data_IF_719187258028
#
_entry.id   IF_719187258028
#
_cell.length_a   1.000
_cell.length_b   1.000
_cell.length_c   1.000
_cell.angle_alpha   90.00
_cell.angle_beta   90.00
_cell.angle_gamma   90.00
#
_symmetry.space_group_name_H-M   'P 1'
#
loop_
_entity.id
_entity.type
_entity.pdbx_description
1 polymer ?
#
# COMPACT_ATOMS: atom_id res chain seq x y z
N UNK A 1 6.30 13.70 -15.17
CA UNK A 1 6.03 12.41 -14.78
C UNK A 1 4.51 12.16 -15.90
N UNK A 2 4.83 10.83 -16.66
CA UNK A 2 3.46 10.56 -17.75
C UNK A 2 2.59 9.39 -16.76
N UNK A 3 1.66 9.21 -16.30
CA UNK A 3 0.55 8.13 -15.44
C UNK A 3 0.07 7.48 -16.68
N UNK A 4 0.17 6.38 -17.20
CA UNK A 4 -0.92 6.03 -18.05
C UNK A 4 -1.76 5.01 -17.79
N UNK A 5 -1.71 4.71 -15.95
CA UNK A 5 -3.16 4.29 -15.42
C UNK A 5 -2.86 4.65 -14.27
N UNK A 6 -3.88 5.15 -13.84
CA UNK A 6 -3.90 5.77 -12.35
C UNK A 6 -5.24 4.97 -11.48
N UNK A 7 -4.39 4.58 -10.45
CA UNK A 7 -5.31 3.82 -9.24
C UNK A 7 -5.79 4.27 -8.49
N UNK A 8 -7.49 4.13 -8.03
CA UNK A 8 -7.98 5.06 -6.91
C UNK A 8 -9.17 4.30 -6.43
N UNK A 9 -9.35 4.83 -4.67
CA UNK A 9 -10.79 4.74 -4.31
C UNK A 9 -11.74 5.36 -4.72
N UNK A 10 -12.52 4.85 -4.84
CA UNK A 10 -14.06 5.35 -5.16
C UNK A 10 -14.10 6.56 -4.39
N UNK A 11 -13.90 7.16 -2.95
CA UNK A 11 -13.48 8.16 -1.94
C UNK A 11 -12.63 9.73 -2.91
N UNK A 12 -11.83 8.84 -3.50
CA UNK A 12 -10.43 10.15 -4.56
C UNK A 12 -11.82 10.41 -5.87
N UNK A 13 -12.82 9.72 -6.38
CA UNK A 13 -13.75 10.74 -7.19
C UNK A 13 -14.93 10.93 -6.23
N UNK A 14 -15.62 10.82 -5.74
CA UNK A 14 -16.69 11.13 -4.41
C UNK A 14 -16.69 12.05 -3.65
N UNK A 15 -15.48 12.11 -3.26
CA UNK A 15 -15.42 13.45 -2.05
C UNK A 15 -15.30 14.58 -2.73
N UNK A 16 -15.41 15.74 -1.93
CA UNK A 16 -15.92 17.02 -2.05
C UNK A 16 -15.26 17.87 -1.31
N UNK A 17 -15.18 19.17 -1.29
CA UNK A 17 -14.37 20.11 -0.91
C UNK A 17 -12.68 20.13 -0.53
N UNK A 18 -12.44 19.58 -1.47
CA UNK A 18 -10.50 19.46 -1.88
C UNK A 18 -10.01 20.80 -2.15
N UNK A 19 -9.08 21.02 -1.25
CA UNK A 19 -8.57 22.09 -1.85
C UNK A 19 -6.58 21.44 -2.22
N UNK A 20 -6.31 22.25 -3.50
CA UNK A 20 -4.79 22.09 -3.91
C UNK A 20 -4.69 20.78 -4.67
N UNK A 21 -3.53 19.97 -4.48
CA UNK A 21 -3.11 18.81 -5.37
C UNK A 21 -4.32 17.66 -5.46
N UNK A 22 -4.85 17.30 -4.28
CA UNK A 22 -6.16 16.53 -4.26
C UNK A 22 -7.20 16.87 -4.54
N UNK A 23 -7.39 17.94 -5.15
CA UNK A 23 -8.63 18.81 -6.36
C UNK A 23 -8.25 18.23 -7.76
N UNK A 24 -6.42 18.34 -7.94
CA UNK A 24 -6.18 18.03 -9.25
C UNK A 24 -5.97 16.46 -9.98
N UNK A 25 -5.90 16.00 -9.13
CA UNK A 25 -6.05 14.36 -8.88
C UNK A 25 -7.15 13.46 -8.98
N UNK A 26 -8.29 13.95 -8.35
CA UNK A 26 -9.56 13.60 -8.38
C UNK A 26 -10.61 14.21 -9.53
N UNK A 27 -9.91 15.36 -10.17
CA UNK A 27 -10.57 16.00 -11.40
C UNK A 27 -9.74 15.14 -12.81
N UNK A 28 -8.66 14.23 -12.74
CA UNK A 28 -7.98 13.78 -13.35
C UNK A 28 -8.79 12.11 -13.34
N UNK A 29 -9.10 11.57 -12.36
CA UNK A 29 -9.75 10.27 -11.98
C UNK A 29 -11.38 10.67 -12.72
N UNK A 30 -12.05 11.77 -12.05
CA UNK A 30 -13.51 12.19 -12.83
C UNK A 30 -13.11 11.70 -14.41
N UNK A 31 -12.01 12.35 -15.01
CA UNK A 31 -12.27 12.75 -16.68
C UNK A 31 -11.87 11.12 -16.94
N UNK A 32 -10.90 10.72 -16.54
CA UNK A 32 -10.98 9.04 -16.83
C UNK A 32 -11.62 8.07 -16.75
N UNK A 33 -12.32 8.45 -15.66
CA UNK A 33 -13.58 7.35 -15.24
C UNK A 33 -14.53 7.76 -16.15
N UNK A 34 -14.87 8.78 -16.47
CA UNK A 34 -15.89 9.64 -17.60
C UNK A 34 -15.83 8.83 -18.81
N UNK A 35 -14.35 8.72 -19.19
CA UNK A 35 -13.88 8.66 -20.29
C UNK A 35 -13.96 6.64 -20.58
N UNK A 36 -13.88 5.87 -19.51
CA UNK A 36 -13.62 4.71 -19.15
C UNK A 36 -12.80 4.10 -19.59
N UNK A 37 -10.93 4.97 -19.87
CA UNK A 37 -9.90 4.38 -20.15
C UNK A 37 -8.80 5.26 -19.30
N UNK A 38 -7.92 4.67 -18.95
CA UNK A 38 -6.64 4.51 -17.64
C UNK A 38 -6.77 4.84 -16.21
N UNK A 39 -8.13 4.12 -16.32
CA UNK A 39 -8.20 4.33 -14.60
C UNK A 39 -8.82 2.97 -14.15
N UNK A 40 -9.03 2.42 -12.95
CA UNK A 40 -8.84 1.46 -11.69
C UNK A 40 -9.43 2.49 -11.11
N UNK A 41 -10.93 1.81 -10.30
CA UNK A 41 -11.28 2.66 -9.35
C UNK A 41 -12.14 1.51 -8.55
N UNK A 42 -11.16 1.57 -7.38
CA UNK A 42 -11.61 0.71 -6.46
C UNK A 42 -12.79 0.76 -5.30
N UNK A 43 -13.52 -0.25 -4.98
CA UNK A 43 -15.23 0.25 -4.29
C UNK A 43 -15.93 0.53 -5.50
N UNK A 44 -17.34 0.34 -4.52
CA UNK A 44 -18.41 0.64 -5.80
C UNK A 44 -19.67 1.07 -4.61
N UNK A 45 -19.19 2.13 -3.96
CA UNK A 45 -20.71 3.06 -2.98
C UNK A 45 -21.30 3.37 -3.80
N UNK A 46 -22.99 3.63 -2.91
CA UNK A 46 -23.95 4.11 -3.59
C UNK A 46 -23.36 5.91 -4.33
N UNK A 47 -22.29 6.23 -3.46
CA UNK A 47 -21.89 7.72 -3.89
C UNK A 47 -20.97 7.58 -5.53
N UNK A 48 -20.29 6.72 -5.80
CA UNK A 48 -19.99 6.42 -7.11
C UNK A 48 -21.06 6.14 -8.01
N UNK A 49 -22.10 5.48 -8.16
CA UNK A 49 -23.41 5.11 -8.60
C UNK A 49 -23.99 7.03 -8.97
N UNK A 50 -24.13 7.76 -8.26
CA UNK A 50 -24.82 8.82 -8.11
C UNK A 50 -23.80 9.75 -9.03
N UNK A 51 -22.64 9.95 -8.99
CA UNK A 51 -21.80 10.43 -9.67
C UNK A 51 -21.24 10.09 -11.19
N UNK A 52 -21.68 9.10 -11.72
CA UNK A 52 -21.67 8.58 -12.92
C UNK A 52 -23.41 8.89 -13.73
N UNK A 53 -24.26 8.67 -12.57
CA UNK A 53 -25.70 9.34 -12.98
C UNK A 53 -25.67 10.47 -13.65
N UNK A 54 -24.85 11.61 -12.71
CA UNK A 54 -25.01 13.03 -12.89
C UNK A 54 -23.96 12.97 -13.83
N UNK A 55 -23.53 12.64 -13.83
CA UNK A 55 -22.21 12.54 -15.77
C UNK A 55 -23.24 11.68 -16.88
N UNK A 56 -24.41 11.39 -16.84
CA UNK A 56 -24.88 10.36 -17.59
C UNK A 56 -24.75 9.19 -18.29
N UNK A 57 -24.17 8.04 -17.30
CA UNK A 57 -23.29 7.05 -16.77
C UNK A 57 -23.89 5.96 -15.76
N UNK A 58 -23.96 4.57 -15.65
CA UNK A 58 -24.19 3.76 -15.23
C UNK A 58 -23.40 3.22 -14.59
N UNK A 59 -23.29 2.33 -13.84
CA UNK A 59 -22.05 1.15 -13.21
C UNK A 59 -21.47 0.34 -14.14
N UNK A 60 -22.82 -0.45 -14.81
CA UNK A 60 -22.52 -1.16 -16.00
C UNK A 60 -21.46 -0.53 -17.03
N UNK A 61 -21.51 0.84 -17.36
CA UNK A 61 -21.06 1.28 -18.19
C UNK A 61 -19.59 1.31 -17.81
N UNK A 62 -19.22 1.22 -16.89
CA UNK A 62 -18.19 1.13 -16.01
C UNK A 62 -17.37 0.13 -15.31
N UNK A 63 -17.83 -0.87 -15.43
CA UNK A 63 -17.49 -1.83 -14.68
C UNK A 63 -15.94 -2.47 -14.74
N UNK A 64 -15.94 -2.27 -16.17
CA UNK A 64 -14.12 -3.11 -16.32
C UNK A 64 -13.70 -1.65 -16.10
N UNK A 65 -13.67 -0.46 -15.35
CA UNK A 65 -12.96 0.28 -14.84
C UNK A 65 -12.80 -0.26 -13.14
N UNK A 66 -14.18 -0.76 -12.60
CA UNK A 66 -14.53 -1.20 -11.29
C UNK A 66 -13.39 -2.30 -10.37
N UNK A 67 -12.80 -2.55 -9.67
CA UNK A 67 -12.57 -3.56 -8.66
C UNK A 67 -12.86 -3.47 -7.16
N UNK A 68 -13.16 -4.89 -7.04
CA UNK A 68 -13.97 -4.98 -5.49
C UNK A 68 -12.50 -5.48 -5.08
N UNK A 69 -12.79 -5.76 -3.40
CA UNK A 69 -11.78 -6.65 -2.26
C UNK A 69 -12.13 -7.69 -2.86
N UNK A 70 -11.34 -8.58 -2.70
CA UNK A 70 -11.25 -10.12 -2.64
C UNK A 70 -11.16 -10.43 -4.38
N UNK A 71 -11.09 -9.18 -5.34
CA UNK A 71 -10.69 -9.40 -6.85
C UNK A 71 -8.84 -9.44 -6.59
N UNK A 72 -8.56 -9.86 -8.13
CA UNK A 72 -7.12 -9.70 -9.12
C UNK A 72 -7.69 -8.58 -9.31
N UNK A 73 -6.40 -7.49 -10.02
CA UNK A 73 -6.63 -6.38 -10.70
C UNK A 73 -6.56 -6.65 -12.10
N UNK A 74 -6.92 -6.49 -13.37
CA UNK A 74 -6.57 -7.69 -14.15
C UNK A 74 -5.49 -6.70 -15.17
N UNK A 75 -5.21 -7.26 -16.35
CA UNK A 75 -3.59 -6.91 -16.74
C UNK A 75 -2.54 -7.04 -15.78
N UNK A 76 -2.32 -7.89 -15.11
CA UNK A 76 -1.37 -8.55 -14.00
C UNK A 76 -1.19 -9.97 -14.00
N UNK A 77 -0.49 -10.42 -14.81
CA UNK A 77 -0.39 -11.91 -14.28
C UNK A 77 0.91 -12.37 -13.95
N UNK A 78 0.85 -13.33 -12.86
CA UNK A 78 2.50 -13.74 -12.16
C UNK A 78 3.26 -15.06 -13.62
N UNK A 79 1.89 -15.15 -14.08
CA UNK A 79 2.41 -16.16 -15.29
C UNK A 79 2.71 -15.93 -16.78
N UNK A 80 2.13 -14.47 -16.75
CA UNK A 80 3.06 -13.64 -18.12
C UNK A 80 3.50 -13.16 -17.97
N UNK A 81 4.01 -12.01 -18.79
CA UNK A 81 5.64 -11.03 -18.90
C UNK A 81 5.35 -10.18 -17.95
N UNK A 82 4.43 -10.08 -17.08
CA UNK A 82 4.36 -9.03 -15.86
C UNK A 82 5.09 -9.78 -14.91
N UNK A 83 5.30 -10.86 -14.71
CA UNK A 83 5.54 -11.63 -13.46
C UNK A 83 5.21 -11.34 -12.20
N UNK A 84 4.03 -10.59 -11.99
CA UNK A 84 3.35 -10.25 -11.11
C UNK A 84 1.96 -9.89 -11.04
N UNK A 85 0.86 -10.58 -9.43
CA UNK A 85 -0.48 -9.96 -9.87
C UNK A 85 -0.79 -9.01 -8.44
N UNK A 86 -1.68 -8.48 -8.51
CA UNK A 86 -2.43 -7.95 -7.29
C UNK A 86 -3.54 -8.72 -6.89
N UNK A 87 -3.90 -8.50 -5.83
CA UNK A 87 -5.08 -8.75 -4.74
C UNK A 87 -5.29 -7.98 -4.48
N UNK A 88 -6.59 -6.98 -4.15
CA UNK A 88 -7.22 -6.13 -3.69
C UNK A 88 -8.16 -6.80 -2.22
N UNK A 89 -7.23 -6.08 -1.05
CA UNK A 89 -7.98 -6.79 -0.05
C UNK A 89 -8.80 -5.61 0.33
N UNK A 90 -8.35 -3.93 0.28
CA UNK A 90 -9.26 -2.60 0.51
C UNK A 90 -9.66 -2.02 -0.53
N UNK A 91 -10.42 -1.13 -0.81
CA UNK A 91 -11.56 -0.64 0.28
C UNK A 91 -12.85 -1.51 0.40
N UNK A 92 -13.91 -1.98 1.44
CA UNK A 92 -14.58 -2.82 1.22
C UNK A 92 -16.16 -2.03 0.98
N UNK A 93 -17.02 -2.56 -0.12
CA UNK A 93 -18.29 -1.69 -0.80
C UNK A 93 -18.70 -1.15 0.59
N UNK A 94 -19.19 -1.99 1.45
CA UNK A 94 -20.51 -2.03 2.12
C UNK A 94 -19.61 -1.24 3.45
N UNK A 95 -19.16 -0.82 3.64
CA UNK A 95 -18.13 0.37 4.85
C UNK A 95 -18.73 1.76 4.10
N UNK A 96 -18.26 1.60 2.85
CA UNK A 96 -18.63 3.23 1.93
C UNK A 96 -19.89 3.75 1.94
N UNK A 97 -20.83 2.84 2.47
CA UNK A 97 -22.44 3.35 1.84
C UNK A 97 -22.86 3.85 3.46
N UNK A 98 -22.16 4.03 4.97
CA UNK A 98 -22.84 4.40 5.89
C UNK A 98 -22.49 5.75 5.76
N UNK A 99 -22.47 6.84 4.71
CA UNK A 99 -22.58 7.91 4.75
C UNK A 99 -21.47 9.05 5.76
N UNK A 100 -20.52 8.54 6.13
CA UNK A 100 -18.97 9.07 6.48
C UNK A 100 -17.92 8.46 5.97
N UNK A 101 -17.26 9.26 4.83
CA UNK A 101 -16.03 9.07 3.81
C UNK A 101 -15.02 9.14 4.99
N UNK A 102 -14.45 8.21 5.77
CA UNK A 102 -13.12 7.94 6.66
C UNK A 102 -12.47 7.99 5.04
N UNK A 103 -11.44 8.73 5.25
CA UNK A 103 -10.16 9.21 3.70
C UNK A 103 -9.25 7.36 3.86
N UNK A 104 -9.02 7.53 5.44
CA UNK A 104 -7.77 6.46 5.40
C UNK A 104 -8.70 5.12 5.40
N UNK A 105 -10.01 4.87 5.63
CA UNK A 105 -10.49 3.45 5.80
C UNK A 105 -10.76 2.85 4.00
N UNK A 106 -11.30 4.28 3.27
CA UNK A 106 -11.40 4.10 2.09
C UNK A 106 -9.78 3.38 1.00
N UNK A 107 -8.52 3.79 1.69
CA UNK A 107 -7.52 3.11 1.58
C UNK A 107 -7.38 1.83 0.22
N UNK A 108 -6.73 1.88 -0.20
CA UNK A 108 -6.43 0.94 -1.49
C UNK A 108 -5.20 -0.45 -0.54
N UNK A 109 -5.66 -1.16 -0.23
CA UNK A 109 -4.36 -2.17 0.93
C UNK A 109 -4.60 -3.20 -0.02
N UNK A 110 -3.66 -3.60 -1.40
CA UNK A 110 -3.05 -4.78 -1.99
C UNK A 110 -1.75 -5.59 -1.68
N UNK A 111 -2.15 -6.80 -1.61
CA UNK A 111 -1.38 -7.90 -1.46
C UNK A 111 -0.79 -8.38 -3.05
N UNK A 112 0.54 -8.04 -3.61
CA UNK A 112 1.19 -8.05 -4.61
C UNK A 112 1.99 -9.34 -4.29
N UNK A 113 1.81 -10.42 -5.67
CA UNK A 113 2.49 -11.63 -5.68
C UNK A 113 3.91 -11.44 -6.81
N UNK A 114 4.61 -11.48 -6.49
CA UNK A 114 5.76 -11.25 -7.69
C UNK A 114 6.45 -12.82 -8.01
N UNK A 115 6.64 -13.35 -9.08
CA UNK A 115 7.13 -14.82 -9.40
C UNK A 115 8.40 -14.54 -10.22
N UNK A 116 9.83 -15.11 -10.03
CA UNK A 116 10.66 -15.29 -10.59
C UNK A 116 11.27 -16.98 -10.27
N UNK A 117 10.92 -17.76 -11.54
CA UNK A 117 11.09 -19.41 -11.80
C UNK A 117 9.77 -20.13 -10.90
N UNK A 118 10.42 -20.55 -10.00
CA UNK A 118 9.69 -21.43 -9.58
C UNK A 118 8.97 -20.43 -8.03
N UNK A 119 10.07 -19.59 -7.84
CA UNK A 119 9.52 -18.41 -6.14
C UNK A 119 8.59 -17.54 -6.38
N UNK A 120 7.88 -17.38 -5.37
CA UNK A 120 6.84 -17.03 -5.42
C UNK A 120 7.50 -15.40 -4.40
N UNK A 121 7.29 -14.19 -4.27
CA UNK A 121 7.57 -13.04 -3.22
C UNK A 121 5.78 -12.49 -2.87
N UNK A 122 6.21 -12.35 -1.90
CA UNK A 122 4.63 -11.31 -1.52
C UNK A 122 4.86 -9.74 -0.66
N UNK A 123 4.13 -8.88 -1.31
CA UNK A 123 4.32 -7.68 -0.92
C UNK A 123 2.80 -7.72 0.02
N UNK A 124 2.79 -6.46 0.83
CA UNK A 124 1.64 -6.61 1.68
C UNK A 124 2.17 -4.56 1.46
N UNK A 125 1.33 -4.51 0.55
CA UNK A 125 1.41 -2.72 0.32
C UNK A 125 0.37 -1.86 1.26
N UNK A 126 0.83 -1.86 2.33
CA UNK A 126 0.10 -1.28 3.15
C UNK A 126 -0.32 0.32 3.03
N UNK A 127 -1.38 1.09 3.07
CA UNK A 127 -1.38 2.61 3.24
C UNK A 127 -2.29 2.91 4.71
N UNK A 128 -2.61 3.85 5.24
CA UNK A 128 -3.25 4.51 6.32
C UNK A 128 -4.24 4.40 7.12
N UNK A 129 -4.42 3.11 6.64
CA UNK A 129 -5.54 1.76 8.00
C UNK A 129 -5.39 1.89 9.42
N UNK A 130 -5.73 2.11 9.63
CA UNK A 130 -5.97 1.51 11.17
C UNK A 130 -5.85 -0.12 11.97
N UNK A 131 -5.87 -0.27 12.98
CA UNK A 131 -6.69 -2.00 13.14
C UNK A 131 -7.47 -2.29 13.48
N UNK A 132 -8.83 -1.55 13.02
CA UNK A 132 -9.87 -2.56 13.09
C UNK A 132 -10.19 -2.20 11.28
N UNK A 133 -9.40 -1.61 10.43
CA UNK A 133 -9.90 -2.15 8.78
C UNK A 133 -8.55 -3.39 9.08
N UNK A 134 -7.23 -3.05 9.72
CA UNK A 134 -6.47 -4.26 9.20
C UNK A 134 -6.96 -5.95 9.88
N UNK A 135 -7.81 -5.74 11.14
CA UNK A 135 -8.18 -6.78 11.68
C UNK A 135 -9.57 -7.46 10.85
N UNK A 136 -10.12 -6.13 10.24
CA UNK A 136 -11.77 -6.47 9.27
C UNK A 136 -10.78 -7.32 7.99
N UNK A 137 -9.95 -6.80 7.29
CA UNK A 137 -9.21 -7.66 6.21
C UNK A 137 -8.76 -8.88 6.68
N UNK A 138 -7.91 -9.51 7.90
CA UNK A 138 -7.54 -10.39 8.24
C UNK A 138 -9.08 -11.34 8.69
N UNK A 139 -9.74 -11.19 8.92
CA UNK A 139 -10.88 -11.49 9.35
C UNK A 139 -12.13 -12.00 7.87
N UNK A 140 -12.35 -11.02 6.91
CA UNK A 140 -13.14 -11.02 6.01
C UNK A 140 -12.28 -12.27 4.96
N UNK A 141 -10.59 -12.19 5.27
CA UNK A 141 -9.70 -12.75 4.41
C UNK A 141 -10.45 -14.78 4.70
N UNK A 142 -9.99 -14.72 6.02
CA UNK A 142 -10.18 -16.00 7.16
C UNK A 142 -11.41 -16.31 6.51
N UNK A 143 -12.61 -15.79 6.37
CA UNK A 143 -14.52 -16.47 6.01
C UNK A 143 -13.95 -16.54 4.81
N UNK A 144 -13.45 -16.05 3.77
CA UNK A 144 -13.37 -16.28 2.54
C UNK A 144 -12.47 -17.03 1.59
N UNK A 145 -11.68 -17.99 2.80
CA UNK A 145 -10.93 -18.91 2.25
C UNK A 145 -9.42 -18.36 1.70
N UNK A 146 -9.12 -16.98 2.10
CA UNK A 146 -7.79 -16.22 1.04
C UNK A 146 -6.90 -15.96 2.16
N UNK A 147 -6.50 -16.46 3.19
CA UNK A 147 -5.97 -16.53 4.17
C UNK A 147 -4.26 -16.66 3.83
N UNK A 148 -4.11 -17.30 2.49
CA UNK A 148 -3.11 -17.38 1.95
C UNK A 148 -2.45 -15.78 1.35
N UNK A 149 -3.38 -14.68 1.18
CA UNK A 149 -3.74 -13.52 0.48
C UNK A 149 -2.87 -12.62 1.47
N UNK A 150 -2.60 -12.88 2.96
CA UNK A 150 -2.39 -12.38 3.52
C UNK A 150 -1.00 -12.68 4.24
N UNK A 151 -0.02 -13.70 3.73
CA UNK A 151 1.15 -14.01 3.94
C UNK A 151 2.13 -12.75 3.00
N UNK A 152 3.22 -12.56 3.87
CA UNK A 152 4.50 -11.21 3.36
C UNK A 152 5.57 -11.87 3.11
N UNK A 153 6.49 -10.84 2.94
CA UNK A 153 7.91 -11.33 2.31
C UNK A 153 8.61 -9.33 2.52
N UNK A 154 7.50 -8.66 1.90
CA UNK A 154 7.71 -7.60 2.45
C UNK A 154 6.11 -6.60 2.74
N UNK A 155 6.66 -5.96 3.78
CA UNK A 155 5.68 -5.08 3.90
C UNK A 155 6.09 -3.72 4.26
N UNK A 156 5.19 -3.00 3.14
CA UNK A 156 5.53 -1.23 3.38
C UNK A 156 3.75 -0.81 4.18
N UNK A 157 4.46 -0.35 5.52
CA UNK A 157 3.99 -0.20 6.73
C UNK A 157 2.60 0.23 6.90
N UNK A 158 1.76 0.24 7.26
CA UNK A 158 0.65 0.94 7.65
C UNK A 158 0.99 2.45 8.13
N UNK A 159 0.27 3.56 8.14
CA UNK A 159 -0.08 4.77 8.61
C UNK A 159 1.47 5.16 8.81
N UNK A 160 2.17 4.84 8.11
CA UNK A 160 3.69 5.56 8.65
C UNK A 160 3.98 4.97 9.96
N UNK A 161 3.85 3.87 10.37
CA UNK A 161 4.57 3.59 11.63
C UNK A 161 3.79 4.13 12.73
N UNK A 162 2.62 4.03 12.58
CA UNK A 162 1.15 4.84 13.79
C UNK A 162 1.19 3.68 15.01
N UNK A 163 0.73 4.19 15.81
CA UNK A 163 0.44 2.76 16.92
C UNK A 163 -0.85 2.84 16.38
N UNK A 164 -1.76 3.41 15.96
CA UNK A 164 -3.12 3.02 15.33
C UNK A 164 -3.24 1.87 14.68
N UNK A 165 -2.24 1.60 13.98
CA UNK A 165 -2.34 0.52 12.93
C UNK A 165 -2.33 -0.82 13.76
N UNK A 166 -1.65 -1.09 15.14
CA UNK A 166 -1.70 -2.25 15.60
C UNK A 166 -2.76 -1.95 17.04
N UNK A 167 -3.16 -0.84 17.67
CA UNK A 167 -3.89 -1.29 18.44
C UNK A 167 -4.77 0.24 18.85
N UNK A 168 -5.97 0.74 19.75
CA UNK A 168 -6.46 1.54 20.08
C UNK A 168 -5.41 2.67 20.98
N UNK A 169 -4.47 2.09 21.54
CA UNK A 169 -4.04 2.96 22.68
C UNK A 169 -2.52 2.79 22.44
N UNK A 170 -2.13 3.74 22.82
CA UNK A 170 -0.40 3.45 22.20
C UNK A 170 0.16 3.00 24.05
N UNK A 171 0.86 2.38 24.01
CA UNK A 171 1.74 1.42 25.01
C UNK A 171 2.89 3.20 25.05
N UNK A 172 3.22 2.65 26.54
CA UNK A 172 4.89 3.33 26.98
C UNK A 172 5.82 3.57 26.17
N UNK A 173 6.48 2.37 26.07
CA UNK A 173 7.80 1.44 25.47
C UNK A 173 7.37 0.96 24.01
N UNK A 174 6.37 0.55 24.12
CA UNK A 174 5.70 -0.93 22.85
C UNK A 174 4.63 -0.76 22.85
N UNK A 175 3.59 -0.31 21.93
CA UNK A 175 2.52 -0.61 21.45
C UNK A 175 2.03 -2.50 21.24
N UNK A 176 1.36 -2.90 22.15
CA UNK A 176 1.03 -4.19 21.82
C UNK A 176 -0.08 -4.42 20.90
N UNK A 177 0.41 -4.95 19.93
CA UNK A 177 -1.32 -5.11 18.98
C UNK A 177 -2.41 -5.71 18.97
N UNK A 178 -3.91 -5.55 18.80
CA UNK A 178 -4.53 -6.58 18.94
C UNK A 178 -5.01 -7.92 17.88
N UNK A 179 -5.04 -8.32 18.41
CA UNK A 179 -5.28 -10.22 18.45
C UNK A 179 -5.09 -10.30 16.55
N UNK A 180 -6.23 -9.96 15.67
CA UNK A 180 -5.82 -10.31 14.33
C UNK A 180 -5.04 -9.21 13.70
N UNK A 181 -4.44 -8.60 14.16
CA UNK A 181 -2.98 -7.14 13.53
C UNK A 181 -1.97 -8.51 14.13
N UNK A 182 -1.90 -8.88 15.36
CA UNK A 182 -1.25 -9.67 15.86
C UNK A 182 -0.42 -10.59 15.18
N UNK A 183 -1.78 -11.58 14.74
CA UNK A 183 -1.84 -12.43 13.83
C UNK A 183 -1.22 -12.81 12.53
N UNK A 184 -1.39 -11.43 11.79
CA UNK A 184 -1.07 -10.76 10.41
C UNK A 184 0.81 -10.21 10.65
N UNK A 185 1.07 -10.20 11.52
CA UNK A 185 2.57 -9.77 11.45
C UNK A 185 3.02 -10.85 12.16
N UNK A 186 2.83 -11.84 13.04
CA UNK A 186 3.54 -12.68 14.01
C UNK A 186 3.79 -13.86 13.47
N UNK A 187 2.45 -14.38 12.84
CA UNK A 187 2.28 -15.88 11.81
C UNK A 187 2.52 -15.61 10.61
N UNK A 188 1.94 -14.88 9.87
CA UNK A 188 2.04 -14.42 8.32
C UNK A 188 2.85 -13.96 7.91
N UNK A 189 4.09 -13.93 8.26
CA UNK A 189 5.45 -12.91 7.94
C UNK A 189 6.17 -14.21 7.58
N UNK A 190 6.81 -13.91 5.93
CA UNK A 190 7.86 -15.39 6.22
C UNK A 190 9.26 -14.90 6.60
N UNK A 191 10.33 -15.62 6.44
CA UNK A 191 11.65 -15.29 7.14
C UNK A 191 12.01 -14.38 5.88
N UNK A 192 12.95 -13.57 6.68
CA UNK A 192 13.87 -12.44 6.50
C UNK A 192 12.85 -11.57 5.69
N UNK A 193 11.97 -10.86 6.26
CA UNK A 193 11.23 -9.86 5.92
C UNK A 193 11.53 -8.93 5.83
N UNK A 194 10.77 -7.87 5.31
CA UNK A 194 11.56 -6.42 4.82
C UNK A 194 10.30 -5.40 6.08
N UNK A 195 10.40 -4.93 6.51
CA UNK A 195 9.23 -4.18 6.72
C UNK A 195 9.57 -2.63 6.51
N UNK A 196 9.23 -1.91 5.31
CA UNK A 196 9.85 -0.66 5.14
C UNK A 196 8.42 0.45 5.68
N UNK A 197 9.12 1.53 6.69
CA UNK A 197 8.38 2.18 7.45
C UNK A 197 8.56 3.93 6.20
N UNK A 198 7.10 4.20 5.68
CA UNK A 198 7.36 5.60 4.81
C UNK A 198 7.54 6.37 5.54
N UNK A 199 8.29 6.85 6.40
CA UNK A 199 7.87 7.95 7.71
C UNK A 199 9.53 8.74 7.79
N UNK A 200 9.25 9.83 8.29
CA UNK A 200 10.56 10.60 9.18
C UNK A 200 11.38 9.71 10.29
N UNK A 201 12.30 9.91 10.75
CA UNK A 201 12.94 9.72 11.35
C UNK A 201 12.32 8.27 12.39
N UNK A 202 12.19 7.59 13.12
CA UNK A 202 11.75 7.51 14.43
C UNK A 202 12.21 8.41 15.55
N UNK A 203 11.23 8.97 16.46
CA UNK A 203 11.79 9.67 17.56
C UNK A 203 12.45 8.56 18.37
N UNK A 204 13.17 9.62 18.98
CA UNK A 204 13.77 9.11 20.21
C UNK A 204 13.07 9.58 21.54
N UNK A 205 12.85 8.90 23.00
CA UNK A 205 12.13 8.71 24.21
C UNK A 205 12.72 10.51 24.84
N UNK A 206 10.99 10.82 25.11
CA UNK A 206 11.10 11.97 25.55
C UNK A 206 11.44 13.09 24.68
N UNK A 207 11.89 13.14 23.17
CA UNK A 207 11.55 14.20 22.55
C UNK A 207 10.31 14.64 22.17
N UNK A 208 10.30 15.88 21.14
CA UNK A 208 9.21 16.88 21.37
C UNK A 208 8.53 15.87 20.78
N UNK A 209 9.60 15.30 19.28
CA UNK A 209 8.91 14.37 18.68
C UNK A 209 8.00 12.95 19.11
N UNK A 210 8.27 12.51 20.03
CA UNK A 210 7.94 11.26 20.89
C UNK A 210 6.56 11.82 20.99
N UNK A 211 6.32 12.70 21.74
CA UNK A 211 5.00 13.51 21.79
C UNK A 211 3.90 14.04 21.20
N UNK A 212 4.63 13.92 19.69
CA UNK A 212 3.65 14.38 18.55
C UNK A 212 2.21 12.82 18.43
N UNK A 213 1.51 13.71 18.34
CA UNK A 213 0.31 12.77 17.83
C UNK A 213 0.15 11.56 16.30
N UNK A 214 1.28 12.89 15.92
CA UNK A 214 1.42 11.79 14.39
C UNK A 214 2.31 10.87 13.97
N UNK A 215 2.43 10.38 13.51
CA UNK A 215 2.96 9.00 13.21
C UNK A 215 4.69 9.59 12.80
N UNK A 216 5.73 8.89 12.40
CA UNK A 216 5.98 7.45 13.41
C UNK A 216 5.77 7.74 14.40
N UNK A 217 5.48 6.42 15.50
CA UNK A 217 5.40 6.56 16.55
C UNK A 217 6.60 5.44 17.01
N UNK A 218 7.31 5.72 18.27
CA UNK A 218 8.46 5.23 18.38
C UNK A 218 7.93 3.55 19.25
N UNK A 219 7.13 3.19 19.92
CA UNK A 219 6.54 2.50 20.20
C UNK A 219 5.81 0.81 19.14
N UNK A 220 5.20 1.60 18.56
CA UNK A 220 5.06 1.06 17.34
C UNK A 220 6.27 0.17 16.40
N UNK A 221 7.60 1.40 16.33
CA UNK A 221 8.50 0.79 15.76
C UNK A 221 9.43 -0.15 16.64
N UNK A 222 9.19 -0.19 17.57
CA UNK A 222 9.60 -0.78 18.78
C UNK A 222 9.22 -1.92 18.71
N UNK A 223 7.43 -2.42 18.58
CA UNK A 223 6.96 -3.58 18.27
C UNK A 223 7.33 -4.19 16.68
N UNK A 224 7.76 -3.70 16.14
CA UNK A 224 8.17 -4.10 14.24
C UNK A 224 9.67 -4.75 14.77
N UNK A 225 10.47 -3.91 15.14
CA UNK A 225 12.18 -4.01 15.86
C UNK A 225 12.19 -5.43 16.37
N UNK A 226 11.14 -5.55 17.80
CA UNK A 226 10.85 -6.84 18.44
C UNK A 226 10.64 -8.03 17.39
N UNK A 227 9.55 -8.12 17.10
CA UNK A 227 9.42 -9.23 16.29
C UNK A 227 10.25 -9.70 14.65
N UNK A 228 10.92 -8.29 14.36
CA UNK A 228 11.59 -9.16 13.13
C UNK A 228 13.38 -9.48 13.47
N UNK A 229 13.62 -9.71 15.08
CA UNK A 229 14.71 -10.23 15.36
C UNK A 229 14.71 -11.31 15.80
N UNK A 230 13.58 -11.93 15.64
CA UNK A 230 13.24 -13.41 16.13
C UNK A 230 13.33 -14.13 14.18
N UNK A 231 13.10 -13.53 13.05
CA UNK A 231 13.02 -13.90 12.12
C UNK A 231 14.22 -13.56 10.45
N UNK A 232 15.16 -13.02 11.34
CA UNK A 232 16.88 -12.05 11.23
C UNK A 232 16.36 -11.26 9.90
N UNK A 233 14.74 -10.52 9.84
CA UNK A 233 14.66 -9.74 8.97
C UNK A 233 14.99 -8.11 8.97
N UNK A 234 14.74 -7.26 8.38
CA UNK A 234 15.37 -5.85 8.60
C UNK A 234 13.84 -5.10 8.70
N UNK A 235 14.04 -3.94 9.38
CA UNK A 235 13.05 -2.44 9.51
C UNK A 235 13.84 -1.33 8.81
N UNK A 236 13.27 -0.67 7.65
CA UNK A 236 14.07 0.47 7.24
C UNK A 236 13.13 1.18 7.06
N UNK A 237 13.77 2.76 7.20
CA UNK A 237 13.10 4.00 7.66
C UNK A 237 13.29 5.04 6.52
N UNK A 238 12.18 5.42 5.63
CA UNK A 238 12.79 6.09 4.22
C UNK A 238 13.58 7.17 4.45
N UNK A 239 13.44 8.09 5.39
CA UNK A 239 13.60 8.96 5.97
C UNK A 239 15.16 9.09 6.67
N UNK A 240 15.79 7.90 7.15
CA UNK A 240 16.67 7.15 7.95
C UNK A 240 17.53 6.54 7.48
N UNK A 241 17.31 5.66 5.73
CA UNK A 241 17.97 4.91 4.88
C UNK A 241 18.66 5.56 3.58
N UNK A 242 20.09 5.18 3.49
CA UNK A 242 21.08 4.53 4.47
C UNK A 242 21.58 4.84 5.59
N UNK A 243 20.62 6.42 5.78
CA UNK A 243 21.47 7.53 6.84
C UNK A 243 20.02 8.49 7.00
N UNK A 244 20.48 8.98 8.03
CA UNK A 244 19.21 10.33 8.39
C UNK A 244 19.63 11.67 7.76
N UNK A 245 21.10 11.91 7.16
CA UNK A 245 21.58 12.89 6.79
C UNK A 245 21.39 12.90 5.09
N UNK A 246 21.05 12.01 4.63
CA UNK A 246 21.45 11.35 3.04
C UNK A 246 20.52 10.61 2.96
N UNK A 247 18.52 10.19 2.82
CA UNK A 247 18.53 9.41 2.30
C UNK A 247 18.40 9.52 1.22
N UNK A 248 18.56 7.58 0.52
CA UNK A 248 17.80 7.93 -0.48
C UNK A 248 16.88 6.67 -0.62
N UNK A 249 16.11 6.67 -2.20
CA UNK A 249 15.48 5.40 -2.25
C UNK A 249 15.73 4.07 -1.79
N UNK A 250 15.01 3.47 -1.47
CA UNK A 250 15.34 2.24 -0.84
C UNK A 250 14.96 1.07 -1.94
N UNK A 251 16.01 0.29 -2.80
CA UNK A 251 15.45 -0.14 -3.44
C UNK A 251 16.07 -1.75 -3.15
N UNK A 252 14.64 -2.59 -3.63
CA UNK A 252 14.57 -4.22 -2.84
C UNK A 252 14.96 -5.02 -4.56
N UNK A 253 15.92 -6.07 -4.13
CA UNK A 253 16.05 -7.14 -5.40
C UNK A 253 15.44 -8.32 -5.20
N UNK A 254 14.07 -8.32 -6.13
CA UNK A 254 13.46 -9.94 -5.59
C UNK A 254 14.45 -10.68 -6.70
N UNK A 255 14.66 -11.97 -6.50
CA UNK A 255 15.23 -13.24 -7.12
C UNK A 255 14.72 -14.49 -6.99
N UNK A 256 14.83 -15.58 -7.38
CA UNK A 256 14.46 -16.97 -6.57
C UNK A 256 14.78 -17.30 -5.91
N UNK A 257 15.80 -16.29 -5.08
CA UNK A 257 16.61 -16.73 -3.72
C UNK A 257 15.55 -16.00 -2.34
N UNK A 258 14.46 -15.16 -2.91
CA UNK A 258 13.94 -14.23 -1.80
C UNK A 258 14.15 -12.58 -2.13
N UNK A 259 13.85 -12.05 -1.07
CA UNK A 259 14.31 -10.34 -1.00
C UNK A 259 15.40 -9.88 -0.55
N UNK A 260 16.20 -9.09 -1.47
CA UNK A 260 17.17 -8.28 -0.83
C UNK A 260 17.31 -6.89 -0.43
N UNK A 261 17.74 -6.15 -0.20
CA UNK A 261 17.94 -4.63 0.30
C UNK A 261 19.23 -4.99 -0.57
N UNK A 262 18.91 -3.89 -1.80
CA UNK A 262 20.45 -3.30 -2.83
C UNK A 262 21.32 -2.18 -1.88
N UNK A 263 22.18 -2.47 -1.61
CA UNK A 263 22.63 -1.35 -0.86
C UNK A 263 23.51 0.03 -1.78
N UNK A 264 23.07 1.25 -1.32
CA UNK A 264 23.35 1.86 -2.17
C UNK A 264 25.02 1.94 -2.99
N UNK A 265 25.42 1.63 -3.79
CA UNK A 265 26.50 1.61 -4.16
C UNK A 265 26.80 3.70 -3.73
N UNK A 266 28.22 3.73 -3.21
CA UNK A 266 28.40 5.16 -3.01
C UNK A 266 28.92 5.99 -4.10
N UNK A 267 27.94 6.98 -4.60
CA UNK A 267 28.25 7.24 -6.24
C UNK A 267 29.52 8.15 -5.96
N UNK A 268 30.41 7.17 -6.95
CA UNK A 268 31.87 7.60 -7.47
C UNK A 268 31.14 8.58 -8.88
N UNK A 269 31.18 10.09 -8.19
CA UNK A 269 30.80 11.08 -9.41
C UNK A 269 31.51 10.58 -10.86
N UNK A 270 31.10 9.42 -11.65
CA UNK A 270 31.15 9.77 -13.38
C UNK A 270 29.88 10.09 -13.78
N UNK A 271 30.38 11.17 -14.71
CA UNK A 271 29.64 11.03 -16.08
C UNK A 271 27.93 10.65 -16.42
N UNK A 272 26.77 11.93 -16.14
CA UNK A 272 25.61 11.66 -16.93
C UNK A 272 25.98 10.55 -18.41
N UNK A 273 25.17 9.62 -18.65
CA UNK A 273 25.02 9.06 -19.85
C UNK A 273 23.90 9.14 -20.29
N UNK A 274 23.14 10.42 -20.80
CA UNK A 274 21.55 9.93 -21.31
C UNK A 274 21.35 8.96 -21.55
N UNK A 275 20.41 7.57 -21.29
CA UNK A 275 19.50 6.59 -21.69
C UNK A 275 18.54 7.44 -22.22
N UNK A 276 18.31 7.67 -23.72
CA UNK A 276 16.66 8.10 -23.74
C UNK A 276 15.72 6.93 -24.24
N UNK A 277 14.71 6.60 -23.60
CA UNK A 277 13.72 5.58 -23.48
C UNK A 277 13.37 5.42 -24.80
N UNK A 278 13.78 3.75 -25.61
CA UNK A 278 13.45 3.62 -26.33
C UNK A 278 11.64 3.28 -26.72
N UNK A 279 11.47 3.91 -28.05
CA UNK A 279 10.28 4.04 -28.34
C UNK A 279 9.76 2.97 -29.27
N UNK A 280 9.01 2.62 -28.46
CA UNK A 280 8.26 0.88 -28.77
C UNK A 280 6.80 1.74 -30.05
N UNK A 281 7.25 0.53 -30.98
CA UNK A 281 7.02 1.37 -32.27
C UNK A 281 5.50 1.42 -32.30
N UNK A 282 4.96 2.02 -33.57
CA UNK A 282 3.35 1.90 -34.31
C UNK A 282 3.63 0.89 -35.76
N UNK A 283 3.25 -0.20 -35.93
CA UNK A 283 3.08 -1.17 -36.82
C UNK A 283 1.64 -1.87 -36.84
N UNK A 284 0.69 -1.59 -37.33
CA UNK A 284 -0.26 -2.28 -37.27
C UNK A 284 -1.92 -1.12 -37.47
#
# INVERSE_FOLDING_TARGET
MKIDELWVPAGAITEMSLDDDARIIRQEARHRLIKGTGIKVFSRPEALASFLEDNGLTIPDREHCIIDAGKLVPGFDKWGPEAAEFFVHSPFAWRTDAGLIDRNQGSIVVHMTMREGLSETYALLGADIDHESLSQIVRTSRDRGNEHRLHWDVLKLFHHCSYLSLSPDKGDDITEPVEDVKWLFETLARQHEKIISPSWPIPKKGTKEDEDPQPPHRQAAAYYRKIIKDSDGEFLVTMATPSEARPTPIRLKITAQGVSVMLAAAATATSVAASTPTRAGRTG
#
